data_IF_204344258510
#
_entry.id   IF_204344258510
#
_cell.length_a   1.000
_cell.length_b   1.000
_cell.length_c   1.000
_cell.angle_alpha   90.00
_cell.angle_beta   90.00
_cell.angle_gamma   90.00
#
_symmetry.space_group_name_H-M   'P 1'
#
loop_
_entity.id
_entity.type
_entity.pdbx_description
1 polymer ?
#
# COMPACT_ATOMS: atom_id res chain seq x y z
N UNK A 1 -12.02 -16.70 24.47
CA UNK A 1 -12.26 -15.96 23.48
C UNK A 1 -11.11 -17.12 22.04
N UNK A 2 -11.63 -17.26 21.18
CA UNK A 2 -11.16 -18.46 20.12
C UNK A 2 -10.13 -17.62 19.22
N UNK A 3 -9.25 -18.50 19.01
CA UNK A 3 -7.72 -17.77 17.98
C UNK A 3 -8.02 -16.93 16.58
N UNK A 4 -9.44 -17.15 16.42
CA UNK A 4 -9.50 -16.23 14.81
C UNK A 4 -10.18 -15.00 15.64
N UNK A 5 -10.59 -15.16 16.78
CA UNK A 5 -11.07 -13.15 17.73
C UNK A 5 -10.01 -12.90 18.39
N UNK A 6 -8.74 -13.98 18.17
CA UNK A 6 -7.34 -13.27 19.47
C UNK A 6 -6.81 -12.36 17.86
N UNK A 7 -7.02 -12.97 17.04
CA UNK A 7 -5.78 -12.91 15.67
C UNK A 7 -6.66 -11.54 15.13
N UNK A 8 -8.15 -11.41 14.87
CA UNK A 8 -8.71 -10.22 14.06
C UNK A 8 -8.85 -8.77 15.20
N UNK A 9 -8.25 -9.19 16.89
CA UNK A 9 -8.30 -8.16 17.64
C UNK A 9 -6.60 -7.33 17.33
N UNK A 10 -5.60 -8.75 17.36
CA UNK A 10 -4.88 -8.22 17.12
C UNK A 10 -4.30 -7.26 15.59
N UNK A 11 -4.51 -7.86 14.65
CA UNK A 11 -5.34 -7.02 13.38
C UNK A 11 -5.78 -5.23 13.71
N UNK A 12 -6.74 -5.32 14.14
CA UNK A 12 -7.09 -3.81 14.06
C UNK A 12 -6.53 -3.00 14.88
N UNK A 13 -5.92 -3.35 16.29
CA UNK A 13 -4.75 -2.88 17.06
C UNK A 13 -3.54 -2.58 16.13
N UNK A 14 -3.64 -3.47 14.89
CA UNK A 14 -2.20 -2.81 14.52
C UNK A 14 -2.57 -2.26 12.80
N UNK A 15 -3.89 -2.00 12.43
CA UNK A 15 -4.21 -1.39 11.22
C UNK A 15 -4.97 -0.20 12.02
N UNK A 16 -4.62 0.30 13.48
CA UNK A 16 -5.30 1.16 14.08
C UNK A 16 -3.78 2.13 14.37
N UNK A 17 -3.36 0.83 14.57
CA UNK A 17 -1.73 1.95 14.45
C UNK A 17 -0.71 2.67 13.59
N UNK A 18 -1.32 1.84 12.16
CA UNK A 18 -1.09 2.71 10.79
C UNK A 18 -1.42 3.93 10.80
N UNK A 19 -2.79 4.04 10.95
CA UNK A 19 -3.79 4.94 10.63
C UNK A 19 -3.44 6.20 11.91
N UNK A 20 -3.02 6.11 12.92
CA UNK A 20 -2.81 7.15 14.39
C UNK A 20 -1.40 7.54 14.31
N UNK A 21 -0.72 6.80 14.29
CA UNK A 21 0.82 6.46 15.17
C UNK A 21 2.22 6.81 13.91
N UNK A 22 1.62 5.69 12.84
CA UNK A 22 2.44 5.74 11.58
C UNK A 22 2.42 6.60 10.26
N UNK A 23 1.57 7.97 10.07
CA UNK A 23 0.99 8.33 9.35
C UNK A 23 0.53 7.82 7.85
N UNK A 24 0.21 6.68 8.09
CA UNK A 24 -0.66 6.11 6.94
C UNK A 24 -2.41 6.63 6.50
N UNK A 25 -2.93 6.62 5.68
CA UNK A 25 -3.85 6.77 5.85
C UNK A 25 -4.84 5.68 4.49
N UNK A 26 -6.38 5.48 4.78
CA UNK A 26 -6.85 4.78 3.90
C UNK A 26 -6.30 3.28 4.09
N UNK A 27 -6.25 2.77 5.66
CA UNK A 27 -5.39 1.58 5.95
C UNK A 27 -6.58 0.62 5.99
N UNK A 28 -6.57 -0.60 5.02
CA UNK A 28 -7.26 -1.90 5.46
C UNK A 28 -6.62 -2.89 5.29
N UNK A 29 -7.30 -4.09 5.75
CA UNK A 29 -6.57 -5.54 5.18
C UNK A 29 -7.04 -5.95 4.10
N UNK A 30 -5.95 -6.56 3.52
CA UNK A 30 -5.94 -7.19 1.95
C UNK A 30 -6.61 -8.59 2.50
N UNK A 31 -5.88 -9.23 3.27
CA UNK A 31 -6.23 -10.89 4.08
C UNK A 31 -6.38 -10.90 5.60
N UNK A 32 -6.24 -12.01 6.20
CA UNK A 32 -5.48 -12.36 7.41
C UNK A 32 -4.30 -12.02 7.92
N UNK A 33 -3.22 -11.71 7.19
CA UNK A 33 -1.57 -11.32 7.62
C UNK A 33 -1.32 -10.24 6.72
N UNK A 34 -1.98 -9.82 5.55
CA UNK A 34 -1.23 -8.52 4.82
C UNK A 34 -2.36 -6.99 4.78
N UNK A 35 -1.79 -5.86 5.09
CA UNK A 35 -2.06 -4.52 4.86
C UNK A 35 -2.33 -4.62 3.59
N UNK A 36 -3.10 -3.09 2.97
CA UNK A 36 -2.83 -1.82 2.37
C UNK A 36 -3.04 -0.43 2.75
N UNK A 37 -2.55 0.08 2.37
CA UNK A 37 -2.29 1.49 2.94
C UNK A 37 -1.54 2.77 2.20
N UNK A 38 -2.07 4.24 2.35
CA UNK A 38 -1.40 5.34 1.44
C UNK A 38 -0.81 5.86 2.55
N UNK A 39 0.79 6.07 2.51
CA UNK A 39 1.55 6.75 2.77
C UNK A 39 2.03 8.44 1.53
N UNK A 40 1.85 9.38 2.37
CA UNK A 40 2.71 10.55 2.01
C UNK A 40 3.83 10.24 2.11
N UNK A 41 4.93 10.59 0.63
CA UNK A 41 6.06 10.73 0.98
C UNK A 41 6.59 12.41 0.40
N UNK A 42 7.53 12.58 0.67
CA UNK A 42 7.84 14.15 0.22
C UNK A 42 7.47 14.81 -0.76
N UNK A 43 7.45 14.27 -2.39
CA UNK A 43 6.90 14.09 -3.23
C UNK A 43 5.91 13.47 -3.97
N UNK A 44 5.40 12.77 -3.85
CA UNK A 44 4.66 11.49 -4.28
C UNK A 44 3.40 10.95 -3.22
N UNK A 45 2.41 10.10 -3.46
CA UNK A 45 1.69 9.87 -2.47
C UNK A 45 2.19 7.56 -2.86
N UNK A 46 2.25 6.74 -2.19
CA UNK A 46 2.57 5.71 -2.09
C UNK A 46 1.31 4.77 -1.98
N UNK A 47 1.01 3.48 -2.74
CA UNK A 47 0.25 2.72 -1.98
C UNK A 47 1.14 1.46 -1.24
N UNK A 48 1.26 1.12 -0.33
CA UNK A 48 2.23 0.46 0.93
C UNK A 48 1.46 -1.18 1.08
N UNK A 49 2.26 -2.07 1.02
CA UNK A 49 1.55 -3.20 1.06
C UNK A 49 2.60 -3.57 2.09
N UNK A 50 2.44 -4.70 3.38
CA UNK A 50 3.09 -5.40 4.43
C UNK A 50 2.55 -6.14 5.09
N UNK A 51 2.97 -6.80 5.44
CA UNK A 51 2.70 -7.91 6.91
C UNK A 51 2.18 -7.32 8.34
N UNK A 52 0.85 -7.70 8.67
CA UNK A 52 0.06 -7.52 9.91
C UNK A 52 1.24 -7.64 10.86
N UNK A 53 1.07 -6.89 11.59
CA UNK A 53 1.99 -6.76 12.97
C UNK A 53 3.32 -6.75 12.86
N UNK A 54 4.58 -6.44 11.53
CA UNK A 54 5.40 -5.66 11.50
C UNK A 54 5.69 -4.39 10.87
N UNK A 55 5.92 -4.08 12.89
CA UNK A 55 6.53 -2.55 12.53
C UNK A 55 7.39 -1.67 12.20
N UNK A 56 8.72 -2.75 11.16
CA UNK A 56 9.78 -2.28 11.46
C UNK A 56 10.33 -2.08 9.71
N UNK A 57 9.21 -2.76 8.68
CA UNK A 57 9.50 -2.79 7.56
C UNK A 57 7.70 -2.94 6.87
N UNK A 58 7.79 -2.10 5.52
CA UNK A 58 6.64 -2.43 4.73
C UNK A 58 7.46 -3.52 3.71
N UNK A 59 6.50 -4.05 2.97
CA UNK A 59 7.13 -5.76 1.63
C UNK A 59 7.38 -4.89 0.52
N UNK A 60 6.29 -3.86 -0.12
CA UNK A 60 6.32 -3.14 -1.83
C UNK A 60 5.25 -1.70 -1.35
N UNK A 61 5.62 -1.36 -2.67
CA UNK A 61 4.71 0.27 -2.48
C UNK A 61 4.96 0.56 -3.92
N UNK A 62 3.97 1.06 -4.33
CA UNK A 62 3.47 2.00 -6.05
C UNK A 62 3.31 2.95 -5.17
N UNK A 63 4.26 4.33 -6.52
CA UNK A 63 4.17 5.60 -6.09
C UNK A 63 2.89 6.38 -7.65
N UNK A 64 1.84 7.21 -6.71
CA UNK A 64 1.62 8.11 -7.65
C UNK A 64 1.23 9.39 -7.88
N UNK A 65 1.31 10.55 -8.27
CA UNK A 65 1.56 11.65 -8.88
C UNK A 65 0.88 12.15 -7.64
N UNK A 66 -0.30 11.70 -7.05
CA UNK A 66 -1.25 12.58 -6.08
C UNK A 66 -1.96 11.19 -4.68
N UNK A 67 -2.19 11.93 -4.00
CA UNK A 67 -3.19 11.28 -3.26
C UNK A 67 -4.45 10.58 -3.66
N UNK A 68 -5.09 11.82 -4.77
CA UNK A 68 -6.02 11.40 -5.44
C UNK A 68 -6.32 10.13 -5.97
N UNK A 69 -5.13 10.24 -7.15
CA UNK A 69 -4.89 9.20 -7.63
C UNK A 69 -4.40 7.87 -7.13
N UNK A 70 -3.53 7.83 -5.88
CA UNK A 70 -3.45 7.03 -5.00
C UNK A 70 -4.64 6.03 -4.63
N UNK A 71 -5.55 7.15 -3.86
CA UNK A 71 -6.68 6.60 -3.41
C UNK A 71 -7.89 5.79 -4.26
N UNK A 72 -7.88 6.37 -5.92
CA UNK A 72 -8.52 5.46 -6.59
C UNK A 72 -8.04 4.69 -6.86
N UNK A 73 -6.87 3.89 -7.34
CA UNK A 73 -6.19 2.94 -7.25
C UNK A 73 -6.15 1.63 -6.44
N UNK A 74 -5.89 2.41 -5.28
CA UNK A 74 -6.30 1.42 -3.68
C UNK A 74 -7.99 0.80 -3.67
N UNK A 75 -8.85 1.81 -4.02
CA UNK A 75 -9.83 1.41 -4.12
C UNK A 75 -10.69 0.53 -5.00
N UNK A 76 -10.07 0.35 -5.87
CA UNK A 76 -10.64 -0.19 -7.15
C UNK A 76 -9.59 -1.50 -7.64
N UNK A 77 -8.42 -1.71 -6.49
CA UNK A 77 -7.42 -3.24 -6.36
C UNK A 77 -8.17 -3.97 -5.74
N UNK A 78 -8.26 -5.04 -5.59
CA UNK A 78 -8.20 -6.16 -4.66
C UNK A 78 -6.90 -6.50 -4.12
N UNK A 79 -6.09 -6.53 -4.20
CA UNK A 79 -4.92 -6.39 -3.24
C UNK A 79 -4.30 -8.06 -3.96
N UNK A 80 -4.61 -8.11 -5.43
CA UNK A 80 -4.03 -9.19 -6.22
C UNK A 80 -2.84 -8.80 -7.35
N UNK A 81 -1.72 -8.97 -7.76
CA UNK A 81 -0.59 -8.26 -8.21
C UNK A 81 -0.55 -6.54 -8.05
N UNK A 82 -0.64 -6.16 -9.15
CA UNK A 82 -0.08 -4.71 -8.54
C UNK A 82 -1.56 -3.77 -8.46
N UNK A 83 -1.53 -2.90 -8.14
CA UNK A 83 -2.76 -1.87 -8.12
C UNK A 83 -2.05 -1.22 -9.65
N UNK A 84 -3.51 -0.15 -10.34
CA UNK A 84 -3.29 0.03 -11.81
C UNK A 84 -2.33 1.59 -11.21
N UNK A 85 -2.24 2.46 -12.58
CA UNK A 85 -1.93 3.89 -12.49
C UNK A 85 -1.20 4.26 -11.53
N UNK A 86 0.13 3.64 -10.82
CA UNK A 86 1.31 4.23 -9.99
C UNK A 86 2.50 4.51 -11.68
N UNK A 87 2.99 5.36 -11.31
CA UNK A 87 4.10 6.09 -12.28
C UNK A 87 5.41 5.58 -11.48
N UNK A 88 5.87 5.33 -10.55
CA UNK A 88 6.99 4.29 -10.17
C UNK A 88 7.22 3.22 -9.28
N UNK A 89 7.53 2.30 -9.22
CA UNK A 89 7.57 1.45 -8.84
C UNK A 89 9.09 0.51 -8.38
N UNK A 90 9.24 1.55 -7.16
CA UNK A 90 10.79 1.76 -6.25
C UNK A 90 11.69 0.46 -6.28
N UNK A 91 10.68 -0.58 -6.04
CA UNK A 91 11.60 -2.31 -5.94
C UNK A 91 12.48 -3.16 -6.95
N UNK A 92 11.57 -2.30 -7.90
CA UNK A 92 12.03 -2.88 -9.47
C UNK A 92 12.76 -1.62 -10.13
N UNK A 93 12.61 -0.54 -9.60
CA UNK A 93 12.83 0.55 -10.70
C UNK A 93 12.10 0.95 -11.77
N UNK A 94 10.77 0.38 -12.54
CA UNK A 94 9.78 0.15 -13.10
C UNK A 94 8.92 1.87 -13.15
N UNK A 95 8.86 2.71 -14.44
CA UNK A 95 8.16 3.83 -14.06
C UNK A 95 6.98 3.84 -15.53
N UNK A 96 6.20 3.85 -14.99
CA UNK A 96 4.95 4.23 -16.19
C UNK A 96 4.63 5.66 -16.35
N UNK A 97 4.62 6.05 -17.67
CA UNK A 97 4.74 8.02 -17.92
C UNK A 97 3.16 8.09 -17.68
N UNK A 98 2.47 8.86 -17.00
CA UNK A 98 1.55 9.42 -16.24
C UNK A 98 0.45 7.61 -15.78
N UNK A 99 1.21 7.09 -15.39
CA UNK A 99 0.82 5.46 -14.64
C UNK A 99 0.19 4.66 -16.10
N UNK A 100 0.63 5.04 -17.15
CA UNK A 100 0.51 4.16 -18.65
C UNK A 100 0.88 3.04 -18.59
N UNK A 101 0.99 1.64 -18.43
CA UNK A 101 1.92 0.34 -18.34
C UNK A 101 1.88 0.34 -20.04
N UNK A 102 1.30 0.75 -20.98
CA UNK A 102 1.81 0.58 -22.34
C UNK A 102 3.25 1.50 -22.34
N UNK A 103 3.51 2.31 -21.97
CA UNK A 103 4.74 3.69 -21.41
C UNK A 103 5.75 2.71 -20.33
N UNK A 104 5.31 1.59 -20.37
CA UNK A 104 6.74 1.14 -19.01
C UNK A 104 8.15 1.27 -19.90
N UNK A 105 9.01 1.42 -18.56
CA UNK A 105 10.12 1.55 -18.70
C UNK A 105 11.15 1.29 -17.78
N UNK A 106 12.43 0.08 -17.86
CA UNK A 106 13.19 0.85 -16.79
C UNK A 106 14.58 1.56 -16.28
N UNK A 107 13.69 2.38 -15.14
CA UNK A 107 15.09 3.85 -14.91
C UNK A 107 16.40 2.79 -15.27
N UNK A 108 17.56 3.46 -15.34
CA UNK A 108 18.49 3.05 -15.45
C UNK A 108 19.24 3.29 -14.58
#
# INVERSE_FOLDING_TARGET
>A
MTADALTQAQNATFLHWLENDANYTNVRALNKTHYAAIMPLMFTHAIITGRIGNKAMYEDRWCYAGYDKAVAALEAWDGIGEPEGWHRHPATGRRREEGDPDLEILAP
#
